data_IF_131229055536
#
_entry.id   IF_131229055536
#
_cell.length_a   1.000
_cell.length_b   1.000
_cell.length_c   1.000
_cell.angle_alpha   90.00
_cell.angle_beta   90.00
_cell.angle_gamma   90.00
#
_symmetry.space_group_name_H-M   'P 1'
#
loop_
_entity.id
_entity.type
_entity.pdbx_description
1 polymer ?
#
# COMPACT_ATOMS: atom_id res chain seq x y z
N UNK A 1 -30.93 -0.71 10.94
CA UNK A 1 -29.96 -0.21 10.27
C UNK A 1 -29.04 0.23 11.52
N UNK A 2 -27.43 -0.46 11.39
CA UNK A 2 -26.59 0.39 11.99
C UNK A 2 -26.88 1.68 11.82
N UNK A 3 -25.98 2.42 13.38
CA UNK A 3 -25.93 3.38 13.15
C UNK A 3 -25.17 4.30 11.95
N UNK A 4 -23.96 3.50 11.87
CA UNK A 4 -22.65 4.05 11.16
C UNK A 4 -23.24 3.77 9.48
N UNK A 5 -24.77 3.52 9.47
CA UNK A 5 -24.87 3.17 7.86
C UNK A 5 -25.63 4.01 7.99
N UNK A 6 -26.43 4.49 8.55
CA UNK A 6 -27.28 6.16 8.43
C UNK A 6 -26.07 6.97 8.28
N UNK A 7 -25.56 7.05 8.96
CA UNK A 7 -23.71 8.44 9.04
C UNK A 7 -23.12 8.11 7.46
N UNK A 8 -23.33 7.39 7.12
CA UNK A 8 -22.38 6.96 5.70
C UNK A 8 -23.03 7.18 4.90
N UNK A 9 -24.50 7.47 4.67
CA UNK A 9 -25.79 7.66 4.06
C UNK A 9 -25.69 9.01 3.89
N UNK A 10 -25.39 9.76 5.06
CA UNK A 10 -25.68 10.95 5.13
C UNK A 10 -24.73 12.32 4.68
N UNK A 11 -23.07 11.57 5.08
CA UNK A 11 -22.13 12.18 4.85
C UNK A 11 -21.44 12.06 3.73
N UNK A 12 -21.62 10.58 3.13
CA UNK A 12 -21.02 10.78 1.69
C UNK A 12 -22.21 10.76 0.67
N UNK A 13 -23.49 11.38 0.91
CA UNK A 13 -24.94 11.60 -0.18
C UNK A 13 -24.08 12.60 -1.36
N UNK A 14 -23.83 13.34 -1.46
CA UNK A 14 -23.01 13.87 -2.58
C UNK A 14 -21.83 13.59 -3.35
N UNK A 15 -21.04 12.34 -3.54
CA UNK A 15 -20.40 11.42 -4.35
C UNK A 15 -21.28 10.28 -4.99
N UNK A 16 -22.70 10.00 -4.57
CA UNK A 16 -23.63 8.52 -4.12
C UNK A 16 -23.81 8.10 -5.88
N UNK A 17 -24.17 9.64 -6.74
CA UNK A 17 -24.56 9.23 -8.31
C UNK A 17 -23.26 8.81 -8.74
N UNK A 18 -22.10 9.54 -8.53
CA UNK A 18 -20.82 9.16 -9.40
C UNK A 18 -20.60 7.99 -9.07
N UNK A 19 -20.40 7.47 -7.92
CA UNK A 19 -19.52 5.97 -6.98
C UNK A 19 -20.63 4.92 -7.94
N UNK A 20 -21.73 5.01 -7.15
CA UNK A 20 -22.64 4.13 -7.67
C UNK A 20 -22.46 3.80 -9.85
N UNK A 21 -21.97 4.68 -10.52
CA UNK A 21 -22.25 4.69 -11.83
C UNK A 21 -20.89 3.95 -12.31
N UNK A 22 -19.75 3.90 -11.58
CA UNK A 22 -18.48 3.10 -11.42
C UNK A 22 -18.79 1.83 -10.93
N UNK A 23 -19.67 1.84 -9.84
CA UNK A 23 -20.07 0.21 -9.37
C UNK A 23 -21.36 -0.08 -9.83
N UNK A 24 -21.97 0.01 -8.03
CA UNK A 24 -23.12 -0.53 -7.63
C UNK A 24 -23.67 -0.06 -6.38
N UNK A 25 -24.79 0.17 -5.80
CA UNK A 25 -25.21 0.47 -4.68
C UNK A 25 -24.93 0.05 -3.23
N UNK A 26 -24.87 -0.96 -3.25
CA UNK A 26 -24.06 -2.09 -1.92
C UNK A 26 -22.83 -2.13 -2.29
N UNK A 27 -22.05 -1.83 -2.70
CA UNK A 27 -20.48 -1.64 -2.61
C UNK A 27 -20.57 -0.19 -2.25
N UNK A 28 -20.90 0.53 -2.50
CA UNK A 28 -21.39 2.14 -2.20
C UNK A 28 -21.46 1.78 -0.69
N UNK A 29 -22.49 1.16 -0.41
CA UNK A 29 -23.07 1.21 1.01
C UNK A 29 -22.01 0.90 2.34
N UNK A 30 -21.08 -0.45 1.57
CA UNK A 30 -20.07 -0.79 2.08
C UNK A 30 -19.08 0.22 2.28
N UNK A 31 -18.17 0.19 0.99
CA UNK A 31 -17.37 1.34 1.27
C UNK A 31 -17.34 2.41 2.23
N UNK A 32 -18.14 3.00 2.31
CA UNK A 32 -18.87 4.51 3.00
C UNK A 32 -18.83 3.77 4.18
N UNK A 33 -19.56 2.65 5.18
CA UNK A 33 -18.97 1.79 6.00
C UNK A 33 -17.71 1.78 6.80
N UNK A 34 -16.76 1.37 5.73
CA UNK A 34 -15.44 1.57 6.19
C UNK A 34 -14.89 3.11 6.29
N UNK A 35 -15.14 3.54 5.55
CA UNK A 35 -14.62 4.78 5.11
C UNK A 35 -15.10 5.56 6.84
N UNK A 36 -16.25 5.46 6.83
CA UNK A 36 -16.88 5.91 8.83
C UNK A 36 -16.14 5.28 9.81
N UNK A 37 -15.63 4.33 9.82
CA UNK A 37 -15.23 3.30 10.78
C UNK A 37 -13.45 4.36 11.07
N UNK A 38 -13.12 4.09 9.58
CA UNK A 38 -11.66 4.59 9.55
C UNK A 38 -11.85 5.90 10.30
N UNK A 39 -12.10 6.86 9.96
CA UNK A 39 -12.23 8.18 10.19
C UNK A 39 -12.60 8.50 11.74
N UNK A 40 -13.64 7.68 11.95
CA UNK A 40 -14.04 7.54 13.55
C UNK A 40 -12.39 7.20 14.47
N UNK A 41 -11.80 6.19 14.10
CA UNK A 41 -10.75 5.78 14.48
C UNK A 41 -9.71 6.47 14.42
N UNK A 42 -9.29 7.35 13.55
CA UNK A 42 -8.37 8.82 13.51
C UNK A 42 -8.66 9.94 14.07
N UNK A 43 -7.83 10.48 14.88
CA UNK A 43 -8.01 11.82 15.21
C UNK A 43 -7.46 12.43 14.03
N UNK A 44 -6.39 12.07 13.28
CA UNK A 44 -6.10 12.96 11.78
C UNK A 44 -6.80 13.01 10.74
N UNK A 45 -7.83 11.70 10.33
CA UNK A 45 -8.46 12.06 9.49
C UNK A 45 -9.90 12.57 9.77
N UNK A 46 -10.25 13.02 11.07
CA UNK A 46 -11.31 13.39 11.71
C UNK A 46 -11.22 15.12 11.37
N UNK A 47 -9.79 15.59 11.11
CA UNK A 47 -9.11 16.57 10.61
C UNK A 47 -8.95 16.96 9.20
N UNK A 48 -9.11 16.43 7.96
CA UNK A 48 -9.07 16.35 7.01
C UNK A 48 -10.45 17.88 6.36
N UNK A 49 -9.95 18.22 5.10
CA UNK A 49 -10.75 18.92 4.88
C UNK A 49 -12.28 17.49 4.28
N UNK A 50 -13.27 17.97 4.46
CA UNK A 50 -14.75 16.73 4.26
C UNK A 50 -14.84 16.82 2.43
N UNK A 51 -14.58 17.52 1.82
CA UNK A 51 -14.60 17.28 0.69
C UNK A 51 -13.16 16.25 -0.05
N UNK A 52 -12.19 16.61 0.26
CA UNK A 52 -10.85 15.86 0.24
C UNK A 52 -11.28 14.26 0.58
N UNK A 53 -12.10 14.21 2.01
CA UNK A 53 -12.25 12.55 2.35
C UNK A 53 -13.13 12.07 1.14
N UNK A 54 -14.39 12.59 0.79
CA UNK A 54 -15.19 12.41 -0.77
C UNK A 54 -14.57 12.01 -1.84
N UNK A 55 -13.33 12.76 -1.98
CA UNK A 55 -12.40 12.53 -3.24
C UNK A 55 -12.26 11.43 -3.05
N UNK A 56 -11.66 10.91 -2.09
CA UNK A 56 -10.88 9.92 -1.45
C UNK A 56 -12.09 8.58 -1.47
N UNK A 57 -12.60 8.57 -0.96
CA UNK A 57 -14.05 7.81 -0.84
C UNK A 57 -14.25 7.32 -2.42
N UNK A 58 -14.45 8.11 -3.28
CA UNK A 58 -14.89 8.18 -4.82
C UNK A 58 -13.94 7.79 -5.38
N UNK A 59 -12.13 7.73 -5.16
CA UNK A 59 -11.56 6.98 -5.79
C UNK A 59 -11.39 5.35 -5.35
N UNK A 60 -11.81 5.06 -4.54
CA UNK A 60 -11.76 3.72 -4.18
C UNK A 60 -12.77 3.10 -5.27
N UNK A 61 -14.20 3.69 -5.68
CA UNK A 61 -14.55 3.30 -6.84
C UNK A 61 -14.07 2.93 -8.50
N UNK A 62 -13.66 4.49 -8.63
CA UNK A 62 -12.33 4.23 -9.41
C UNK A 62 -11.43 3.36 -10.07
N UNK A 63 -11.02 2.96 -8.47
CA UNK A 63 -9.93 2.26 -8.86
C UNK A 63 -10.74 0.69 -8.63
N UNK A 64 -11.74 0.28 -8.20
CA UNK A 64 -11.93 -1.01 -8.02
C UNK A 64 -11.61 -1.42 -6.87
N UNK A 65 -11.09 -1.11 -6.08
CA UNK A 65 -10.46 -1.41 -4.47
C UNK A 65 -11.49 -1.34 -3.35
N UNK A 66 -10.92 -1.64 -2.09
CA UNK A 66 -11.34 -1.65 -0.82
C UNK A 66 -11.11 -1.08 -0.16
N UNK A 67 -11.72 -0.44 0.87
CA UNK A 67 -11.24 0.24 2.16
C UNK A 67 -11.31 -1.20 3.49
N UNK A 68 -11.99 -2.00 2.81
CA UNK A 68 -11.77 -3.17 3.86
C UNK A 68 -10.33 -3.56 5.00
N UNK A 69 -11.04 -3.08 6.31
CA UNK A 69 -9.72 -3.96 7.09
C UNK A 69 -9.16 -5.07 6.85
N UNK A 70 -9.43 -5.89 6.06
CA UNK A 70 -9.06 -7.60 6.11
C UNK A 70 -8.60 -7.24 4.62
N UNK A 71 -9.00 -6.69 3.92
CA UNK A 71 -8.07 -7.16 2.87
C UNK A 71 -7.29 -5.75 2.56
N UNK A 72 -6.57 -5.45 2.98
CA UNK A 72 -6.11 -3.74 2.88
C UNK A 72 -5.11 -3.73 2.07
N UNK A 73 -6.17 -3.66 0.18
CA UNK A 73 -5.92 -2.75 -0.83
C UNK A 73 -5.71 -1.56 -1.21
N UNK A 74 -6.55 -0.25 -0.15
CA UNK A 74 -6.45 0.57 0.25
C UNK A 74 -6.43 1.18 1.32
N UNK A 75 -5.92 2.53 1.33
CA UNK A 75 -5.78 3.41 2.68
C UNK A 75 -6.40 4.65 2.36
N UNK A 76 -7.02 4.97 3.45
CA UNK A 76 -6.95 6.28 3.62
C UNK A 76 -6.18 7.15 4.18
N UNK A 77 -5.21 8.18 3.94
CA UNK A 77 -4.23 8.46 3.86
C UNK A 77 -4.32 10.28 4.27
N UNK A 78 -4.11 10.85 5.78
CA UNK A 78 -4.01 12.06 6.21
C UNK A 78 -2.41 12.76 5.75
N UNK A 79 -2.71 13.67 4.58
CA UNK A 79 -1.75 14.18 4.35
C UNK A 79 -1.75 15.90 4.38
N UNK A 80 -0.75 16.59 4.96
CA UNK A 80 -1.24 18.08 5.02
C UNK A 80 -0.61 18.96 3.85
N UNK A 81 -1.54 19.16 3.35
CA UNK A 81 -1.05 20.74 2.15
C UNK A 81 -0.30 21.57 2.41
N UNK A 82 0.77 21.92 1.99
CA UNK A 82 1.49 23.11 2.23
C UNK A 82 0.99 24.68 1.80
N UNK A 83 0.01 24.13 0.68
CA UNK A 83 -0.56 25.19 -0.30
C UNK A 83 -1.71 25.71 0.37
N UNK A 84 -2.66 24.57 0.75
CA UNK A 84 -3.95 25.04 1.25
C UNK A 84 -4.65 25.02 2.68
N UNK A 85 -3.19 25.29 3.18
CA UNK A 85 -2.27 25.00 4.90
C UNK A 85 -3.90 24.27 5.42
N UNK A 86 -4.16 22.83 4.64
CA UNK A 86 -5.38 22.02 6.05
C UNK A 86 -4.80 20.52 5.35
N UNK A 87 -4.99 20.11 6.45
CA UNK A 87 -5.40 18.23 6.38
C UNK A 87 -6.16 18.32 4.99
N UNK A 88 -5.94 16.82 4.44
CA UNK A 88 -6.53 16.66 3.02
C UNK A 88 -6.12 14.95 3.33
N UNK A 89 -8.09 14.29 2.87
CA UNK A 89 -7.61 12.77 2.70
C UNK A 89 -7.28 12.44 1.55
N UNK A 90 -6.63 11.33 1.02
CA UNK A 90 -5.67 11.06 0.10
C UNK A 90 -5.94 9.38 0.24
N UNK A 91 -6.92 8.61 -1.07
CA UNK A 91 -6.77 7.46 -1.08
C UNK A 91 -5.59 6.66 -1.51
N UNK A 92 -5.01 5.95 -1.02
CA UNK A 92 -3.67 5.56 -1.83
C UNK A 92 -4.17 3.76 -1.93
N UNK A 93 -3.58 3.11 -2.92
CA UNK A 93 -3.55 1.58 -2.99
C UNK A 93 -2.62 1.15 -2.06
N UNK A 94 -1.88 -0.28 -1.18
CA UNK A 94 -1.76 -0.50 -0.65
C UNK A 94 -0.45 -1.22 -2.08
N UNK A 95 0.44 -1.91 -2.12
CA UNK A 95 0.91 -2.85 -2.57
C UNK A 95 0.14 -4.29 -3.19
N UNK A 96 -0.20 -4.57 -2.09
CA UNK A 96 -1.49 -5.97 -2.01
C UNK A 96 -2.44 -5.21 -3.13
N UNK A 97 -2.94 -4.18 -3.07
CA UNK A 97 -4.25 -3.80 -3.93
C UNK A 97 -3.29 -3.63 -5.51
N UNK A 98 -2.34 -2.68 -5.70
CA UNK A 98 -1.68 -2.65 -6.57
C UNK A 98 -1.48 -4.78 -7.20
N UNK A 99 -1.08 -5.24 -6.72
CA UNK A 99 -0.88 -6.62 -7.26
C UNK A 99 -1.94 -7.10 -7.79
N UNK A 100 -2.96 -6.88 -6.76
CA UNK A 100 -4.59 -7.40 -7.15
C UNK A 100 -4.60 -6.58 -8.76
N UNK A 101 -4.80 -5.27 -8.27
CA UNK A 101 -4.79 -4.40 -10.16
C UNK A 101 -4.44 -5.33 -10.92
N UNK A 102 -3.18 -5.58 -11.24
CA UNK A 102 -2.42 -6.03 -12.32
C UNK A 102 -2.95 -7.34 -12.23
N UNK A 103 -2.96 -8.22 -11.72
CA UNK A 103 -3.68 -10.07 -11.61
C UNK A 103 -5.00 -9.86 -11.97
N UNK A 104 -5.88 -9.07 -11.86
CA UNK A 104 -7.37 -8.92 -12.30
C UNK A 104 -7.44 -8.36 -13.50
N UNK A 105 -6.21 -7.51 -14.44
CA UNK A 105 -6.78 -7.65 -15.66
C UNK A 105 -5.40 -8.50 -16.38
N UNK A 106 -5.35 -9.63 -15.83
CA UNK A 106 -4.28 -10.84 -16.63
C UNK A 106 -3.33 -10.24 -17.21
N UNK A 107 -2.40 -9.33 -16.93
CA UNK A 107 -1.12 -8.86 -17.24
C UNK A 107 -0.37 -9.41 -16.86
N UNK A 108 -0.46 -10.23 -15.70
CA UNK A 108 0.42 -10.86 -14.51
C UNK A 108 -0.01 -12.09 -13.95
N UNK A 109 0.22 -12.95 -14.29
CA UNK A 109 -0.30 -14.17 -13.71
C UNK A 109 0.47 -14.10 -11.82
N UNK A 110 1.35 -13.92 -11.46
CA UNK A 110 1.72 -13.88 -10.18
C UNK A 110 2.65 -12.81 -9.94
N UNK A 111 2.58 -12.42 -8.43
CA UNK A 111 3.80 -11.30 -8.15
C UNK A 111 4.02 -11.74 -7.02
N UNK A 112 5.59 -12.15 -6.10
CA UNK A 112 5.84 -12.05 -5.45
C UNK A 112 7.24 -11.15 -4.80
N UNK A 113 7.66 -10.87 -3.85
CA UNK A 113 8.74 -10.06 -3.60
C UNK A 113 9.54 -10.50 -2.27
N UNK A 114 10.77 -10.70 -1.87
CA UNK A 114 11.55 -11.28 -0.69
C UNK A 114 12.62 -10.89 -0.45
N UNK A 115 12.88 -10.55 0.57
CA UNK A 115 14.22 -9.75 1.58
C UNK A 115 15.00 -10.99 1.40
N UNK A 116 16.44 -10.47 1.06
CA UNK A 116 18.00 -11.46 1.13
C UNK A 116 18.60 -10.60 2.73
N UNK A 117 18.56 -11.35 3.63
CA UNK A 117 18.90 -10.99 4.97
C UNK A 117 20.41 -10.97 4.48
N UNK A 118 21.40 -10.87 5.31
CA UNK A 118 22.65 -11.44 5.75
C UNK A 118 22.49 -12.64 5.84
N UNK A 119 23.18 -13.99 5.56
CA UNK A 119 23.17 -15.07 5.70
C UNK A 119 22.33 -16.21 4.74
N UNK A 120 21.82 -15.61 4.11
CA UNK A 120 21.01 -16.10 2.93
C UNK A 120 21.77 -16.55 2.28
N UNK A 121 21.45 -17.92 1.55
CA UNK A 121 22.31 -17.78 0.10
C UNK A 121 21.44 -18.03 -0.91
N UNK A 122 22.08 -16.79 -1.83
CA UNK A 122 20.92 -16.38 -3.16
C UNK A 122 21.96 -16.44 -4.46
N UNK A 123 21.65 -16.63 -5.49
CA UNK A 123 22.35 -16.49 -6.55
C UNK A 123 21.62 -16.24 -7.39
N UNK A 124 22.49 -14.72 -8.18
CA UNK A 124 21.38 -14.33 -9.41
C UNK A 124 22.55 -14.34 -10.67
N UNK A 125 22.21 -14.28 -11.60
CA UNK A 125 22.03 -14.30 -12.88
C UNK A 125 22.29 -13.64 -13.67
N UNK A 126 22.51 -11.99 -13.56
CA UNK A 126 22.09 -11.08 -14.74
C UNK A 126 21.72 -10.52 -15.92
N UNK A 127 22.58 -11.38 -16.37
CA UNK A 127 22.55 -11.70 -17.66
C UNK A 127 21.73 -13.19 -18.33
N UNK A 128 20.88 -13.76 -17.53
CA UNK A 128 19.83 -14.28 -17.79
C UNK A 128 18.94 -14.23 -17.86
N UNK A 129 17.52 -15.04 -18.97
CA UNK A 129 16.26 -14.78 -18.61
C UNK A 129 15.26 -14.83 -16.79
N UNK A 130 16.36 -15.91 -16.48
CA UNK A 130 15.55 -16.15 -14.74
C UNK A 130 16.91 -16.09 -13.61
N UNK A 131 16.60 -14.86 -13.43
CA UNK A 131 17.51 -13.66 -12.74
C UNK A 131 17.63 -14.44 -11.57
N UNK A 132 17.30 -14.97 -10.74
CA UNK A 132 16.84 -15.53 -9.69
C UNK A 132 16.98 -17.27 -10.01
N UNK A 133 18.30 -17.90 -9.22
CA UNK A 133 18.11 -18.81 -9.93
C UNK A 133 18.35 -19.39 -8.74
N UNK A 134 18.63 -18.95 -7.36
CA UNK A 134 18.14 -19.91 -6.21
C UNK A 134 18.02 -18.71 -4.94
N UNK A 135 16.97 -19.08 -4.27
CA UNK A 135 16.98 -18.59 -2.80
C UNK A 135 16.81 -19.45 -1.53
N UNK A 136 17.78 -19.36 -0.84
CA UNK A 136 17.62 -20.30 0.49
C UNK A 136 17.94 -19.57 1.53
N UNK A 137 16.55 -19.66 2.62
CA UNK A 137 17.20 -18.92 3.67
C UNK A 137 18.04 -19.06 4.72
N UNK A 138 18.75 -18.20 5.33
CA UNK A 138 19.32 -18.16 6.27
C UNK A 138 19.07 -19.28 7.86
N UNK A 139 17.68 -19.37 7.74
CA UNK A 139 17.68 -20.66 9.06
C UNK A 139 17.73 -21.99 8.37
N UNK A 140 17.20 -21.73 7.55
CA UNK A 140 17.45 -23.37 6.71
C UNK A 140 19.19 -23.79 7.06
N UNK A 141 19.97 -22.74 6.37
CA UNK A 141 21.71 -23.14 7.02
C UNK A 141 22.14 -23.35 8.17
N UNK A 142 21.24 -23.09 9.24
CA UNK A 142 21.58 -22.51 10.98
C UNK A 142 22.41 -21.51 11.15
N UNK A 143 22.21 -20.36 10.07
CA UNK A 143 22.66 -18.83 10.28
C UNK A 143 21.95 -18.26 11.32
N UNK A 144 22.19 -17.65 12.21
CA UNK A 144 21.22 -15.84 12.49
C UNK A 144 20.46 -15.03 11.43
N UNK A 145 19.81 -14.61 11.91
CA UNK A 145 18.98 -13.32 11.35
C UNK A 145 20.14 -12.09 10.99
N UNK A 146 20.57 -11.90 10.04
CA UNK A 146 21.43 -10.95 9.97
C UNK A 146 21.14 -9.66 9.56
N UNK A 147 21.30 -8.75 9.23
CA UNK A 147 20.59 -7.58 8.73
C UNK A 147 19.99 -7.79 7.10
N UNK A 148 18.97 -7.07 6.82
CA UNK A 148 18.92 -7.05 5.39
C UNK A 148 19.85 -6.08 4.35
N UNK A 149 20.35 -6.97 3.49
CA UNK A 149 21.08 -6.91 2.37
C UNK A 149 20.33 -6.19 1.23
N UNK A 150 19.28 -6.55 0.36
CA UNK A 150 18.80 -6.43 -0.57
C UNK A 150 17.48 -6.86 -0.32
N UNK A 151 16.59 -6.88 -2.04
CA UNK A 151 15.00 -7.21 -2.18
C UNK A 151 15.52 -7.39 -4.02
N UNK A 152 14.14 -8.80 -3.86
CA UNK A 152 14.04 -8.50 -5.23
C UNK A 152 12.60 -9.20 -5.30
N UNK A 153 11.76 -8.99 -6.66
CA UNK A 153 10.87 -9.14 -6.70
C UNK A 153 10.79 -10.43 -8.04
N UNK A 154 9.85 -11.31 -8.25
CA UNK A 154 9.34 -11.64 -9.53
C UNK A 154 8.10 -11.54 -9.97
N UNK A 155 7.78 -10.99 -11.06
CA UNK A 155 6.59 -10.86 -12.00
C UNK A 155 6.51 -12.32 -13.35
N UNK A 156 5.53 -13.09 -12.69
CA UNK A 156 5.22 -14.45 -14.33
C UNK A 156 4.14 -13.34 -15.31
N UNK A 157 4.94 -13.31 -15.86
CA UNK A 157 3.89 -13.35 -17.20
C UNK A 157 2.71 -14.52 -17.38
N UNK A 158 2.03 -13.90 -18.88
CA UNK A 158 0.58 -15.39 -18.96
C UNK A 158 1.84 -15.85 -19.92
N UNK A 159 2.82 -16.02 -20.46
CA UNK A 159 3.25 -16.64 -21.59
C UNK A 159 4.26 -17.55 -20.45
N UNK A 160 4.53 -17.25 -19.36
CA UNK A 160 5.53 -17.86 -18.53
C UNK A 160 7.21 -16.91 -18.57
N UNK A 161 6.78 -15.81 -19.72
CA UNK A 161 7.97 -15.17 -19.03
C UNK A 161 8.08 -14.51 -17.08
N UNK A 162 9.19 -14.71 -16.89
CA UNK A 162 9.53 -14.33 -15.26
C UNK A 162 10.29 -12.76 -15.71
N UNK A 163 10.17 -11.85 -15.13
CA UNK A 163 10.86 -10.62 -14.88
C UNK A 163 10.97 -10.44 -13.47
N UNK A 164 12.27 -10.01 -13.43
CA UNK A 164 12.41 -9.71 -12.17
C UNK A 164 13.78 -8.53 -12.10
N UNK A 165 13.38 -7.77 -10.96
CA UNK A 165 13.92 -6.92 -10.21
C UNK A 165 14.69 -6.72 -9.50
N UNK A 166 15.61 -6.23 -8.74
CA UNK A 166 16.69 -6.76 -7.51
C UNK A 166 17.09 -5.50 -7.37
N UNK A 167 17.39 -5.01 -5.73
CA UNK A 167 17.96 -4.02 -5.71
C UNK A 167 18.76 -3.94 -4.03
N UNK A 168 20.07 -3.34 -4.18
CA UNK A 168 20.39 -3.58 -2.42
C UNK A 168 19.56 -2.38 -1.77
N UNK A 169 19.81 -2.92 -0.21
CA UNK A 169 18.69 -1.91 0.94
C UNK A 169 19.20 -0.68 0.60
N UNK A 170 20.74 -0.37 0.46
CA UNK A 170 21.03 1.25 0.38
C UNK A 170 20.48 1.75 -0.78
N UNK A 171 20.27 1.36 -1.69
CA UNK A 171 19.86 1.89 -2.90
C UNK A 171 18.02 2.17 -2.14
N UNK A 172 17.52 1.57 -1.98
CA UNK A 172 15.91 1.84 -1.22
C UNK A 172 16.35 3.11 -0.35
N UNK A 173 16.96 3.14 0.83
CA UNK A 173 17.34 3.51 1.51
C UNK A 173 17.35 5.24 1.34
N UNK A 174 18.25 5.67 0.44
CA UNK A 174 18.45 6.70 -0.35
C UNK A 174 17.93 7.30 -1.43
N UNK A 175 16.75 6.43 -1.80
CA UNK A 175 16.13 6.82 -3.12
C UNK A 175 14.93 6.89 -2.71
N UNK A 176 13.83 5.58 -2.11
CA UNK A 176 12.72 5.56 -1.56
C UNK A 176 12.62 6.17 0.05
N UNK A 177 13.13 5.65 0.96
CA UNK A 177 12.48 6.06 1.92
C UNK A 177 13.14 7.34 2.07
N UNK A 178 14.21 8.12 1.99
CA UNK A 178 14.90 9.34 1.96
C UNK A 178 13.36 10.16 1.30
N UNK A 179 12.99 9.69 0.44
CA UNK A 179 11.33 10.65 -0.09
C UNK A 179 10.51 10.67 0.87
N UNK A 180 10.01 9.34 1.45
CA UNK A 180 8.98 9.19 2.64
C UNK A 180 8.80 10.32 3.71
N UNK A 181 7.75 11.26 3.46
CA UNK A 181 7.13 12.15 4.70
C UNK A 181 7.22 11.79 5.78
N UNK A 182 7.11 10.50 6.21
CA UNK A 182 7.13 9.37 7.24
C UNK A 182 8.60 9.61 7.78
N UNK A 183 9.61 9.58 6.64
CA UNK A 183 10.80 8.89 7.23
C UNK A 183 11.59 10.82 7.50
N UNK A 184 11.38 12.03 6.69
CA UNK A 184 11.39 13.06 6.67
C UNK A 184 11.06 13.89 8.01
N UNK A 185 9.66 13.36 8.69
CA UNK A 185 9.31 13.49 9.72
C UNK A 185 10.07 13.35 11.46
N UNK A 186 10.26 11.62 11.34
CA UNK A 186 10.84 10.99 11.71
C UNK A 186 12.73 11.57 12.34
N UNK A 187 13.45 12.01 10.69
CA UNK A 187 14.83 12.25 10.68
C UNK A 187 14.50 13.71 11.58
N UNK A 188 13.95 14.72 11.24
CA UNK A 188 13.25 15.93 11.96
C UNK A 188 13.43 15.47 13.29
N UNK A 189 12.53 14.59 14.03
CA UNK A 189 12.36 14.86 15.26
C UNK A 189 11.23 14.89 15.58
N UNK A 190 10.22 15.34 14.86
CA UNK A 190 8.52 15.33 14.69
C UNK A 190 7.94 14.44 15.31
N UNK A 191 8.44 12.93 14.87
CA UNK A 191 7.69 11.81 15.56
C UNK A 191 8.89 11.03 16.01
N UNK A 192 8.81 10.29 17.11
CA UNK A 192 9.17 9.33 17.94
C UNK A 192 9.55 8.20 17.19
N UNK A 193 8.95 7.45 16.05
CA UNK A 193 8.89 6.13 15.31
C UNK A 193 8.11 6.57 13.91
N UNK A 194 8.20 5.73 12.97
CA UNK A 194 7.83 5.56 11.78
C UNK A 194 7.84 4.16 11.03
N UNK A 195 6.96 3.91 10.26
CA UNK A 195 6.53 2.91 9.47
C UNK A 195 7.83 1.50 9.37
N UNK A 196 8.97 2.47 8.60
CA UNK A 196 10.44 2.85 8.29
C UNK A 196 11.13 2.11 9.49
N UNK A 197 11.02 2.22 10.73
CA UNK A 197 11.00 2.12 12.10
C UNK A 197 10.76 0.94 12.65
N UNK A 198 9.53 0.50 12.15
CA UNK A 198 8.61 -0.76 13.10
C UNK A 198 8.51 -1.50 11.91
N UNK A 199 8.19 -1.39 10.57
CA UNK A 199 8.00 -2.34 9.71
C UNK A 199 8.84 -2.20 8.62
N UNK A 200 9.80 -2.36 8.58
CA UNK A 200 11.04 -2.01 7.25
C UNK A 200 10.72 -2.76 6.02
N UNK A 201 10.67 -4.15 6.48
CA UNK A 201 10.40 -5.27 5.78
C UNK A 201 9.06 -5.19 4.34
N UNK A 202 8.45 -4.06 5.31
CA UNK A 202 6.77 -3.99 5.05
C UNK A 202 6.84 -3.11 3.90
N UNK A 203 8.26 -1.73 3.88
CA UNK A 203 8.30 -1.03 2.86
C UNK A 203 9.24 -1.06 2.09
#
# INVERSE_FOLDING_TARGET
>A
MSNIIKEAKEEFSLIKPDFIQLTDEKTFMRECSFAVQLINNSPQLQKCDPISIKGAVLNVAQTGLTLNPTNPFGYLIPSWNNKTKKYECQFRASYQGLVKLITDTGSVNSIFSEVIYKGDDVEFDIASEEKIKKHVPYWLNGEEKGPIVAVYSVATLPDGTKHCESSGIQDIYDTVRAKSEAWKAFEAGKMKSCVWTKDEVEM
#
